data_IF_833211466846
#
_entry.id   IF_833211466846
#
_cell.length_a   1.000
_cell.length_b   1.000
_cell.length_c   1.000
_cell.angle_alpha   90.00
_cell.angle_beta   90.00
_cell.angle_gamma   90.00
#
_symmetry.space_group_name_H-M   'P 1'
#
loop_
_entity.id
_entity.type
_entity.pdbx_description
1 polymer ?
#
# COMPACT_ATOMS: atom_id res chain seq x y z
N UNK A 1 -28.56 18.10 -10.45
CA UNK A 1 -28.81 16.99 -9.52
C UNK A 1 -28.04 18.32 -8.38
N UNK A 2 -28.06 17.88 -7.24
CA UNK A 2 -27.16 18.62 -6.10
C UNK A 2 -26.19 17.29 -5.78
N UNK A 3 -24.82 17.96 -5.03
CA UNK A 3 -24.30 16.82 -4.57
C UNK A 3 -24.53 15.42 -3.77
N UNK A 4 -25.23 15.44 -3.20
CA UNK A 4 -25.65 14.45 -2.30
C UNK A 4 -26.69 13.42 -3.77
N UNK A 5 -27.63 14.03 -4.48
CA UNK A 5 -28.10 12.98 -5.18
C UNK A 5 -26.92 12.54 -6.67
N UNK A 6 -26.30 13.30 -6.54
CA UNK A 6 -25.35 12.59 -7.79
C UNK A 6 -23.97 11.70 -6.93
N UNK A 7 -24.22 11.80 -5.74
CA UNK A 7 -23.05 11.10 -4.75
C UNK A 7 -24.38 9.65 -4.47
N UNK A 8 -25.71 9.32 -4.35
CA UNK A 8 -26.38 8.32 -3.91
C UNK A 8 -26.66 7.85 -5.92
N UNK A 9 -26.69 8.47 -7.02
CA UNK A 9 -26.25 8.03 -8.15
C UNK A 9 -25.41 7.01 -8.02
N UNK A 10 -24.28 8.07 -7.96
CA UNK A 10 -22.77 7.10 -8.68
C UNK A 10 -22.60 6.30 -7.48
N UNK A 11 -23.29 5.59 -6.51
CA UNK A 11 -23.27 4.71 -5.59
C UNK A 11 -24.45 3.42 -6.00
N UNK A 12 -25.26 3.68 -6.51
CA UNK A 12 -26.63 3.09 -7.32
C UNK A 12 -26.61 2.63 -8.53
N UNK A 13 -26.22 3.63 -9.64
CA UNK A 13 -26.70 3.54 -10.48
C UNK A 13 -25.80 2.30 -11.54
N UNK A 14 -26.07 1.34 -12.53
CA UNK A 14 -25.96 -0.01 -13.23
C UNK A 14 -24.32 0.55 -13.91
N UNK A 15 -23.26 -0.84 -13.73
CA UNK A 15 -22.45 -0.76 -14.60
C UNK A 15 -22.37 -1.15 -16.18
N UNK A 16 -21.95 -0.27 -17.24
CA UNK A 16 -22.64 -0.19 -18.34
C UNK A 16 -21.77 -1.85 -18.75
N UNK A 17 -22.79 -2.42 -19.80
CA UNK A 17 -22.67 -3.71 -20.10
C UNK A 17 -21.51 -3.99 -20.80
N UNK A 18 -20.74 -5.03 -20.48
CA UNK A 18 -19.55 -5.33 -21.52
C UNK A 18 -18.37 -4.55 -21.06
N UNK A 19 -18.61 -3.67 -20.23
CA UNK A 19 -17.69 -3.08 -20.08
C UNK A 19 -16.96 -3.14 -18.77
N UNK A 20 -15.60 -2.76 -19.02
CA UNK A 20 -14.22 -3.18 -17.86
C UNK A 20 -13.94 -1.86 -17.10
N UNK A 21 -13.78 -1.97 -15.81
CA UNK A 21 -13.48 -1.06 -15.21
C UNK A 21 -11.85 -0.81 -14.01
N UNK A 22 -11.35 -0.20 -13.96
CA UNK A 22 -10.21 -0.13 -13.14
C UNK A 22 -10.93 0.46 -11.68
N UNK A 23 -10.26 -0.46 -10.44
CA UNK A 23 -10.77 -0.16 -8.55
C UNK A 23 -9.58 1.32 -8.55
N UNK A 24 -9.98 2.03 -8.86
CA UNK A 24 -9.19 3.36 -7.82
C UNK A 24 -9.97 3.74 -6.31
N UNK A 25 -8.83 4.09 -5.80
CA UNK A 25 -9.46 4.63 -4.14
C UNK A 25 -8.15 5.54 -3.92
N UNK A 26 -9.01 6.76 -3.11
CA UNK A 26 -8.35 7.64 -3.12
C UNK A 26 -8.68 7.97 -1.09
N UNK A 27 -7.96 7.97 -0.70
CA UNK A 27 -7.80 8.38 0.82
C UNK A 27 -6.25 9.29 1.58
N UNK A 28 -6.56 9.67 2.77
CA UNK A 28 -5.62 10.31 3.28
C UNK A 28 -4.80 9.06 3.60
N UNK A 29 -3.49 9.16 3.23
CA UNK A 29 -2.04 8.73 3.97
C UNK A 29 -1.92 8.84 5.19
N UNK A 30 -1.03 8.49 6.46
CA UNK A 30 -0.97 8.29 7.62
C UNK A 30 0.07 9.65 8.34
N UNK A 31 0.28 10.34 7.02
CA UNK A 31 0.81 11.60 7.11
C UNK A 31 -0.53 12.92 6.52
N UNK A 32 -1.65 12.64 6.50
CA UNK A 32 -2.60 13.36 6.29
C UNK A 32 -2.54 14.20 4.92
N UNK A 33 -1.63 13.37 4.09
CA UNK A 33 -1.54 13.49 2.35
C UNK A 33 -2.54 12.91 1.19
N UNK A 34 -3.17 13.18 0.68
CA UNK A 34 -4.28 12.89 -0.21
C UNK A 34 -3.17 11.73 -1.26
N UNK A 35 -3.53 10.65 -1.38
CA UNK A 35 -3.53 9.28 -1.59
C UNK A 35 -4.24 8.77 -2.93
N UNK A 36 -3.78 8.44 -3.82
CA UNK A 36 -4.76 7.54 -4.99
C UNK A 36 -3.54 6.46 -5.09
N UNK A 37 -4.56 5.27 -4.89
CA UNK A 37 -4.26 3.87 -5.21
C UNK A 37 -4.90 3.25 -6.36
N UNK A 38 -4.39 1.82 -7.01
CA UNK A 38 -4.67 1.24 -7.61
C UNK A 38 -4.81 -0.06 -7.47
N UNK A 39 -5.67 -1.07 -7.84
CA UNK A 39 -5.72 -2.31 -8.09
C UNK A 39 -4.76 -2.83 -8.98
N UNK A 40 -3.55 -3.46 -9.06
CA UNK A 40 -2.84 -3.79 -10.32
C UNK A 40 -2.56 -5.15 -10.37
N UNK A 41 -1.89 -5.71 -11.62
CA UNK A 41 -1.91 -6.60 -12.01
C UNK A 41 -0.33 -7.10 -12.18
N UNK A 42 0.29 -7.69 -12.31
CA UNK A 42 1.98 -8.22 -12.67
C UNK A 42 1.57 -8.60 -14.36
N UNK A 43 2.68 -8.09 -15.05
CA UNK A 43 2.99 -7.67 -16.05
C UNK A 43 3.93 -8.07 -16.54
N UNK A 44 5.35 -8.08 -16.00
CA UNK A 44 6.39 -8.42 -16.07
C UNK A 44 7.29 -8.22 -15.41
N UNK A 45 9.22 -8.08 -15.37
CA UNK A 45 10.17 -7.68 -14.56
C UNK A 45 10.88 -6.93 -14.93
N UNK A 46 11.63 -5.83 -14.62
CA UNK A 46 12.56 -5.32 -14.95
C UNK A 46 14.00 -6.14 -15.36
N UNK A 47 14.75 -5.82 -16.12
CA UNK A 47 15.56 -6.66 -16.71
C UNK A 47 17.25 -6.41 -15.58
N UNK A 48 17.31 -5.61 -15.05
CA UNK A 48 17.85 -4.94 -13.79
C UNK A 48 18.13 -5.86 -12.77
N UNK A 49 19.43 -6.34 -12.26
CA UNK A 49 19.64 -6.94 -10.98
C UNK A 49 19.39 -6.27 -9.68
N UNK A 50 18.66 -6.88 -8.50
CA UNK A 50 17.69 -7.72 -8.75
C UNK A 50 16.32 -7.11 -9.65
N UNK A 51 15.69 -7.94 -10.25
CA UNK A 51 14.45 -7.94 -11.00
C UNK A 51 13.28 -7.03 -10.00
N UNK A 52 12.98 -6.37 -10.62
CA UNK A 52 11.72 -5.25 -9.98
C UNK A 52 10.37 -6.10 -10.60
N UNK A 53 9.49 -6.54 -9.82
CA UNK A 53 8.25 -6.19 -10.59
C UNK A 53 7.87 -5.19 -11.10
N UNK A 54 7.05 -5.36 -12.40
CA UNK A 54 6.30 -4.71 -12.73
C UNK A 54 4.58 -4.74 -13.26
N UNK A 55 4.17 -3.43 -12.54
CA UNK A 55 2.54 -3.67 -12.43
C UNK A 55 2.33 -2.67 -13.18
N UNK A 56 0.60 -3.14 -13.77
CA UNK A 56 -0.57 -2.04 -14.38
C UNK A 56 -1.33 -2.28 -13.65
N UNK A 57 -2.73 -1.39 -13.88
CA UNK A 57 -3.66 -1.20 -13.21
C UNK A 57 -4.46 -2.59 -13.88
N UNK A 58 -5.28 -3.36 -12.85
CA UNK A 58 -5.96 -4.27 -13.04
C UNK A 58 -7.68 -3.81 -13.57
N UNK A 59 -7.78 -5.10 -14.68
CA UNK A 59 -9.57 -4.44 -15.24
C UNK A 59 -10.51 -5.45 -14.70
N UNK A 60 -11.96 -4.69 -14.54
CA UNK A 60 -12.72 -5.42 -13.28
C UNK A 60 -14.04 -5.70 -13.62
N UNK A 61 -14.73 -6.82 -13.74
CA UNK A 61 -16.10 -6.43 -13.78
C UNK A 61 -16.42 -5.31 -12.47
N UNK A 62 -17.62 -4.52 -13.15
CA UNK A 62 -18.08 -3.29 -12.10
C UNK A 62 -19.31 -3.99 -11.33
N UNK A 63 -20.11 -4.99 -11.46
CA UNK A 63 -20.98 -5.08 -10.78
C UNK A 63 -20.69 -5.48 -10.14
N UNK A 64 -19.89 -7.05 -10.19
CA UNK A 64 -19.29 -8.02 -9.45
C UNK A 64 -17.96 -7.41 -8.34
N UNK A 65 -17.31 -6.75 -8.78
CA UNK A 65 -16.67 -5.89 -7.44
C UNK A 65 -17.60 -5.07 -6.54
N UNK A 66 -17.97 -3.90 -7.11
CA UNK A 66 -19.17 -3.57 -6.31
C UNK A 66 -19.73 -4.38 -5.58
N UNK A 67 -20.63 -5.51 -5.74
CA UNK A 67 -21.04 -6.29 -4.97
C UNK A 67 -20.53 -6.94 -3.69
N UNK A 68 -19.19 -7.60 -4.29
CA UNK A 68 -17.83 -7.61 -3.51
C UNK A 68 -17.05 -6.58 -2.41
N UNK A 69 -17.40 -5.65 -2.63
CA UNK A 69 -17.17 -4.22 -1.84
C UNK A 69 -18.33 -4.60 -0.79
N UNK A 70 -19.51 -4.29 -1.33
CA UNK A 70 -20.52 -4.49 -0.14
C UNK A 70 -20.92 -5.41 0.30
N UNK A 71 -20.20 -6.29 0.28
CA UNK A 71 -19.89 -7.54 1.44
C UNK A 71 -19.50 -7.31 2.40
N UNK A 72 -17.67 -6.72 2.22
CA UNK A 72 -17.35 -6.60 3.20
C UNK A 72 -17.69 -5.15 4.43
N UNK A 73 -18.65 -4.62 3.47
CA UNK A 73 -19.04 -3.10 4.63
C UNK A 73 -18.63 -1.98 4.00
N UNK A 74 -17.86 -2.03 2.42
CA UNK A 74 -17.06 -1.01 1.70
C UNK A 74 -18.06 -0.26 0.90
N UNK A 75 -18.12 0.42 0.24
CA UNK A 75 -18.54 1.11 -0.80
C UNK A 75 -17.88 1.76 -1.97
N UNK A 76 -18.25 1.55 -3.06
CA UNK A 76 -17.48 2.06 -4.12
C UNK A 76 -18.46 2.58 -4.90
N UNK A 77 -17.99 4.26 -5.51
CA UNK A 77 -18.62 4.96 -6.98
C UNK A 77 -18.34 4.12 -7.83
N UNK A 78 -19.53 4.39 -8.84
CA UNK A 78 -19.43 4.15 -10.22
C UNK A 78 -19.24 5.10 -11.01
N UNK A 79 -18.30 5.02 -11.92
CA UNK A 79 -18.31 6.12 -12.55
C UNK A 79 -17.53 6.10 -13.94
N UNK A 80 -18.85 6.36 -14.59
CA UNK A 80 -19.24 6.07 -16.44
C UNK A 80 -18.40 6.71 -17.52
N UNK A 81 -18.94 8.12 -16.48
CA UNK A 81 -18.79 8.87 -17.32
C UNK A 81 -17.55 10.31 -17.02
N UNK A 82 -17.11 10.98 -17.52
CA UNK A 82 -15.49 12.04 -17.32
C UNK A 82 -16.42 12.70 -16.33
N UNK A 83 -17.08 13.81 -16.03
CA UNK A 83 -17.61 14.96 -15.43
C UNK A 83 -18.53 14.04 -13.86
N UNK A 84 -17.99 12.67 -13.93
CA UNK A 84 -18.58 12.28 -12.66
C UNK A 84 -17.10 12.14 -11.86
N UNK A 85 -15.90 12.62 -12.26
CA UNK A 85 -14.52 12.30 -11.62
C UNK A 85 -14.56 13.30 -10.80
N UNK A 86 -14.81 14.33 -10.47
CA UNK A 86 -15.01 16.14 -9.66
C UNK A 86 -15.71 15.16 -8.29
N UNK A 87 -16.56 14.51 -8.59
CA UNK A 87 -17.93 13.97 -7.30
C UNK A 87 -16.85 12.80 -6.66
N UNK A 88 -16.01 12.14 -7.50
CA UNK A 88 -15.24 10.94 -6.93
C UNK A 88 -14.08 11.78 -5.86
N UNK A 89 -13.49 12.55 -6.25
CA UNK A 89 -12.41 13.45 -5.77
C UNK A 89 -12.91 14.19 -4.71
N UNK A 90 -14.29 14.73 -4.85
CA UNK A 90 -14.79 15.12 -3.51
C UNK A 90 -15.44 14.49 -2.59
N UNK A 91 -15.74 13.10 -3.25
CA UNK A 91 -16.10 11.96 -1.80
C UNK A 91 -15.53 11.18 -1.28
N UNK A 92 -14.46 10.98 -1.73
CA UNK A 92 -13.64 10.10 -1.70
C UNK A 92 -13.88 8.69 -2.04
N UNK A 93 -12.48 7.31 -1.15
CA UNK A 93 -13.08 6.19 -1.13
C UNK A 93 -12.86 5.41 -2.46
N UNK A 94 -13.48 4.24 -2.33
CA UNK A 94 -13.32 3.65 -3.85
C UNK A 94 -14.26 3.47 -4.97
N UNK A 95 -13.94 3.80 -6.10
CA UNK A 95 -13.82 4.07 -7.46
C UNK A 95 -13.90 3.15 -8.36
N UNK A 96 -14.84 2.46 -8.87
CA UNK A 96 -14.37 1.62 -10.18
C UNK A 96 -14.88 2.54 -11.35
N UNK A 97 -13.48 2.80 -12.43
CA UNK A 97 -13.87 3.89 -12.92
C UNK A 97 -13.84 3.43 -14.43
N UNK A 98 -14.53 3.64 -15.47
CA UNK A 98 -14.44 2.69 -16.82
C UNK A 98 -13.28 2.70 -17.97
N UNK A 99 -13.04 2.01 -18.27
CA UNK A 99 -11.44 1.98 -19.17
C UNK A 99 -11.76 3.04 -19.82
N UNK A 100 -12.33 3.86 -20.36
CA UNK A 100 -11.90 5.16 -21.44
C UNK A 100 -11.68 6.08 -20.50
N UNK A 101 -12.86 6.05 -19.43
CA UNK A 101 -12.38 7.50 -18.86
C UNK A 101 -10.72 7.41 -18.04
N UNK A 102 -11.00 5.97 -17.18
CA UNK A 102 -9.30 5.76 -16.57
C UNK A 102 -8.45 6.08 -17.53
N UNK A 103 -8.60 5.51 -18.61
CA UNK A 103 -7.02 5.51 -19.61
C UNK A 103 -7.36 7.29 -19.98
N UNK A 104 -8.10 8.03 -20.19
CA UNK A 104 -8.19 9.45 -20.04
C UNK A 104 -7.62 10.35 -18.67
N UNK A 105 -8.20 10.33 -17.78
CA UNK A 105 -7.78 10.75 -16.61
C UNK A 105 -7.19 10.40 -15.84
N UNK A 106 -6.71 9.12 -15.76
CA UNK A 106 -5.48 8.61 -14.70
C UNK A 106 -4.66 7.27 -15.39
N UNK A 107 -4.27 7.75 -16.73
CA UNK A 107 -3.36 6.99 -17.54
C UNK A 107 -2.02 6.74 -16.84
N UNK A 108 -1.41 7.67 -16.04
CA UNK A 108 -0.09 7.29 -15.33
C UNK A 108 -0.40 6.63 -14.20
N UNK A 109 -1.45 6.40 -13.33
CA UNK A 109 -1.95 5.65 -12.44
C UNK A 109 -2.37 4.67 -13.40
N UNK A 110 -2.76 3.59 -14.04
CA UNK A 110 -3.01 2.61 -14.80
C UNK A 110 -1.80 1.98 -15.92
N UNK A 111 -1.54 3.12 -16.04
CA UNK A 111 -0.07 2.68 -17.08
C UNK A 111 1.06 1.70 -16.13
N UNK A 112 1.37 0.88 -16.79
CA UNK A 112 2.90 -0.51 -16.38
C UNK A 112 4.17 0.86 -15.40
N UNK A 113 4.25 0.09 -14.26
CA UNK A 113 5.22 0.78 -13.47
C UNK A 113 5.78 -0.19 -12.80
N UNK A 114 7.47 -0.08 -12.09
CA UNK A 114 7.45 -0.77 -10.85
C UNK A 114 7.50 -0.87 -9.75
N UNK A 115 7.03 -1.48 -9.11
CA UNK A 115 6.49 -1.92 -8.04
C UNK A 115 7.40 -2.44 -7.04
N UNK A 116 6.94 -2.16 -6.01
CA UNK A 116 7.77 -2.77 -4.84
C UNK A 116 6.32 -3.81 -3.76
N UNK A 117 7.09 -4.47 -2.70
CA UNK A 117 5.89 -5.69 -1.57
C UNK A 117 5.44 -4.17 -0.55
N UNK A 118 4.73 -4.24 -0.30
CA UNK A 118 4.72 -3.10 0.94
C UNK A 118 4.62 -4.05 2.18
N UNK A 119 5.73 -3.28 2.85
CA UNK A 119 6.17 -3.93 4.12
C UNK A 119 5.23 -4.86 5.11
N UNK A 120 3.78 -4.15 4.85
CA UNK A 120 2.44 -5.20 5.83
C UNK A 120 2.32 -6.85 5.44
N UNK A 121 2.90 -6.80 4.03
CA UNK A 121 3.26 -7.83 3.46
C UNK A 121 1.67 -7.81 2.74
N UNK A 122 0.78 -7.07 2.38
CA UNK A 122 -0.38 -7.01 1.58
C UNK A 122 -0.02 -6.14 0.51
N UNK A 123 -0.33 -6.26 -0.83
CA UNK A 123 -0.69 -5.14 -1.76
C UNK A 123 1.07 -4.90 -2.15
N UNK A 124 1.32 -3.76 -2.72
CA UNK A 124 2.30 -3.38 -3.90
C UNK A 124 2.23 -1.72 -3.58
N UNK A 125 3.59 -1.11 -3.53
CA UNK A 125 3.81 0.50 -3.64
C UNK A 125 4.78 0.65 -4.77
N UNK A 126 3.76 1.48 -5.94
CA UNK A 126 5.23 2.20 -6.82
C UNK A 126 6.36 2.70 -6.28
N UNK A 127 7.42 2.23 -6.92
CA UNK A 127 9.16 2.88 -6.56
C UNK A 127 8.75 4.11 -6.85
N UNK A 128 8.76 4.71 -7.97
CA UNK A 128 8.87 5.99 -7.57
C UNK A 128 7.94 7.21 -7.12
N UNK A 129 7.04 6.49 -6.05
CA UNK A 129 6.60 7.33 -4.92
C UNK A 129 7.48 7.08 -3.27
N UNK A 130 8.31 6.27 -3.98
CA UNK A 130 9.08 6.33 -2.58
C UNK A 130 10.50 7.30 -2.73
N UNK A 131 11.34 7.01 -1.40
CA UNK A 131 12.09 8.35 -0.99
C UNK A 131 13.34 7.34 -1.41
N UNK A 132 14.40 7.67 -1.78
CA UNK A 132 15.88 6.93 -1.99
C UNK A 132 16.14 6.11 -1.26
N UNK A 133 16.63 6.74 -0.15
CA UNK A 133 16.79 5.52 0.93
C UNK A 133 16.01 4.32 1.10
N UNK A 134 14.51 4.51 0.40
CA UNK A 134 13.85 2.93 0.84
C UNK A 134 13.98 2.13 -0.49
N UNK A 135 14.76 2.43 -1.07
CA UNK A 135 15.01 1.91 -2.14
C UNK A 135 16.52 1.21 -2.26
N UNK A 136 17.46 1.48 -1.52
CA UNK A 136 18.74 1.38 -1.33
C UNK A 136 18.21 -0.45 -0.54
N UNK A 137 19.80 -1.62 -0.74
CA UNK A 137 19.46 -2.19 -0.32
C UNK A 137 19.94 -2.15 1.40
N UNK A 138 20.98 -1.54 1.80
CA UNK A 138 21.32 -1.05 2.98
C UNK A 138 20.98 0.29 3.76
N UNK A 139 19.85 -0.26 4.67
CA UNK A 139 19.82 0.87 5.77
C UNK A 139 20.96 1.78 5.73
N UNK A 140 19.93 3.44 6.37
CA UNK A 140 21.15 4.33 6.50
C UNK A 140 21.58 3.55 7.92
N UNK A 141 22.81 4.58 8.66
CA UNK A 141 23.19 4.22 9.86
C UNK A 141 22.27 5.09 11.03
N UNK A 142 21.57 5.80 10.26
CA UNK A 142 20.56 6.06 11.29
C UNK A 142 19.60 5.23 11.60
N UNK A 143 19.06 5.03 10.56
CA UNK A 143 17.63 3.88 10.55
C UNK A 143 17.95 2.43 11.15
N UNK A 144 19.25 2.09 10.96
CA UNK A 144 19.44 0.79 11.64
C UNK A 144 19.65 1.11 13.17
N UNK A 145 20.15 2.03 13.80
CA UNK A 145 20.16 2.46 15.07
C UNK A 145 18.78 2.41 15.48
N UNK A 146 17.87 2.98 14.88
CA UNK A 146 16.64 3.00 15.51
C UNK A 146 15.91 1.50 15.22
N UNK A 147 16.08 1.01 14.25
CA UNK A 147 15.85 -0.34 14.53
C UNK A 147 16.29 -1.45 15.57
N UNK A 148 17.65 -0.96 15.75
CA UNK A 148 18.22 -1.70 17.18
C UNK A 148 17.71 -1.21 18.46
N UNK A 149 17.82 -0.11 18.26
CA UNK A 149 16.79 0.55 20.04
C UNK A 149 15.15 -0.09 19.91
N UNK A 150 14.26 -0.01 18.73
CA UNK A 150 13.31 -0.27 18.67
C UNK A 150 13.10 -1.89 19.81
N UNK A 151 14.02 -2.43 18.84
CA UNK A 151 13.97 -4.26 19.14
C UNK A 151 14.97 -4.44 20.45
N UNK A 152 14.89 -3.51 21.44
CA UNK A 152 15.54 -2.98 22.58
C UNK A 152 16.90 -4.09 22.52
N UNK A 153 17.63 -4.07 21.72
CA UNK A 153 18.85 -4.62 20.99
C UNK A 153 18.70 -5.88 21.21
N UNK A 154 17.87 -6.41 21.06
CA UNK A 154 17.81 -8.60 21.21
C UNK A 154 17.49 -8.68 19.87
N UNK A 155 17.56 -10.14 19.70
CA UNK A 155 17.13 -10.98 18.27
C UNK A 155 16.12 -10.71 18.94
N UNK A 156 15.00 -10.45 17.63
CA UNK A 156 13.42 -10.70 17.96
C UNK A 156 12.80 -12.75 17.94
N UNK A 157 13.81 -13.10 17.37
CA UNK A 157 13.69 -14.36 17.43
C UNK A 157 13.71 -15.29 18.21
N UNK A 158 15.14 -15.38 18.98
CA UNK A 158 15.79 -15.55 19.83
C UNK A 158 15.55 -15.32 21.48
N UNK A 159 15.29 -13.73 21.25
CA UNK A 159 16.17 -12.90 22.52
C UNK A 159 17.12 -12.67 23.46
N UNK A 160 18.26 -13.06 22.63
CA UNK A 160 19.58 -12.74 22.78
C UNK A 160 19.81 -11.74 22.83
N UNK A 161 20.94 -11.27 23.93
CA UNK A 161 21.19 -9.37 23.96
C UNK A 161 22.76 -9.47 23.37
N UNK A 162 23.30 -8.58 23.08
CA UNK A 162 24.76 -8.64 23.16
C UNK A 162 25.11 -7.94 24.58
N UNK A 163 24.23 -7.55 25.69
CA UNK A 163 24.09 -7.39 26.84
C UNK A 163 24.67 -8.35 27.77
N UNK A 164 24.13 -9.44 27.54
CA UNK A 164 24.74 -10.84 28.27
C UNK A 164 25.30 -11.65 27.63
N UNK A 165 25.56 -11.32 26.58
CA UNK A 165 26.33 -13.09 25.55
C UNK A 165 27.06 -11.99 24.90
N UNK A 166 28.64 -12.27 24.97
CA UNK A 166 29.62 -11.38 24.21
C UNK A 166 29.87 -12.30 23.02
N UNK A 167 29.28 -13.04 22.59
CA UNK A 167 29.38 -13.87 21.31
C UNK A 167 27.96 -13.37 20.31
N UNK A 168 27.18 -12.33 21.08
CA UNK A 168 26.18 -11.95 19.94
C UNK A 168 26.20 -10.36 19.19
N UNK A 169 26.49 -11.20 18.45
CA UNK A 169 26.32 -9.78 17.44
C UNK A 169 24.66 -10.03 16.39
N UNK A 170 24.04 -8.63 16.58
CA UNK A 170 22.96 -8.06 16.10
C UNK A 170 23.28 -7.40 14.58
N UNK A 171 22.30 -7.91 13.82
CA UNK A 171 22.00 -7.89 12.16
C UNK A 171 20.95 -6.95 12.26
N UNK A 172 20.69 -6.10 11.51
CA UNK A 172 19.34 -5.78 10.58
C UNK A 172 18.95 -6.36 9.43
N UNK A 173 17.54 -7.45 9.44
CA UNK A 173 17.57 -8.04 8.59
C UNK A 173 16.36 -7.18 7.36
N UNK A 174 15.66 -8.02 6.18
CA UNK A 174 14.42 -7.23 5.89
C UNK A 174 13.50 -8.26 6.26
N UNK A 175 12.27 -8.59 6.59
CA UNK A 175 11.46 -9.68 6.39
C UNK A 175 11.04 -9.57 5.30
N UNK A 176 10.65 -8.60 4.48
CA UNK A 176 10.36 -9.01 2.73
C UNK A 176 11.98 -8.76 2.06
N UNK A 177 12.54 -9.93 1.80
CA UNK A 177 13.73 -9.85 1.47
C UNK A 177 13.86 -8.95 -0.04
N UNK A 178 15.38 -7.58 0.22
CA UNK A 178 15.55 -6.16 -0.41
C UNK A 178 15.07 -6.97 -2.23
N UNK A 179 16.10 -8.54 -2.50
CA UNK A 179 16.07 -8.78 -3.81
C UNK A 179 14.57 -9.19 -3.85
N UNK A 180 13.63 -9.61 -3.63
CA UNK A 180 12.47 -9.72 -3.66
C UNK A 180 11.54 -8.97 -3.46
N UNK A 181 11.73 -7.24 -3.48
CA UNK A 181 11.08 -6.26 -3.84
C UNK A 181 10.92 -5.61 -2.25
N UNK A 182 11.25 -6.02 -1.14
CA UNK A 182 11.31 -5.97 0.05
C UNK A 182 11.36 -4.39 0.07
N UNK A 183 10.73 -3.21 0.97
CA UNK A 183 11.48 -1.91 0.75
C UNK A 183 12.16 -1.62 2.19
N UNK A 184 13.47 -0.74 2.22
CA UNK A 184 14.06 -0.61 3.50
C UNK A 184 13.51 0.21 3.92
N UNK A 185 12.69 -0.11 5.00
CA UNK A 185 12.29 1.12 5.91
C UNK A 185 11.72 -0.20 7.48
N UNK A 186 11.27 1.09 7.95
CA UNK A 186 11.26 0.63 9.80
C UNK A 186 10.42 -0.62 9.65
N UNK A 187 9.02 -0.51 9.09
CA UNK A 187 7.67 -1.98 9.05
C UNK A 187 8.20 -3.10 8.37
N UNK A 188 10.10 -3.04 7.64
CA UNK A 188 10.39 -4.10 7.28
C UNK A 188 11.27 -4.85 7.35
N UNK A 189 12.14 -4.02 8.43
CA UNK A 189 13.46 -4.38 9.08
C UNK A 189 13.06 -4.92 10.38
N UNK A 190 13.85 -6.10 10.68
CA UNK A 190 14.19 -6.55 12.00
C UNK A 190 15.14 -6.93 12.32
N UNK A 191 15.44 -7.00 13.99
CA UNK A 191 17.30 -7.19 14.47
C UNK A 191 16.85 -8.68 14.65
N UNK A 192 17.73 -9.62 14.10
CA UNK A 192 18.40 -10.77 14.27
C UNK A 192 19.74 -11.08 14.89
N UNK A 193 19.97 -11.89 15.53
CA UNK A 193 21.37 -12.82 15.65
C UNK A 193 21.98 -13.22 14.61
N UNK A 194 23.23 -13.30 14.34
CA UNK A 194 23.79 -14.04 13.37
C UNK A 194 23.21 -15.22 13.27
N UNK A 195 23.06 -16.40 13.93
CA UNK A 195 22.67 -18.01 14.20
C UNK A 195 21.03 -17.84 13.85
N UNK A 196 20.32 -16.73 14.45
CA UNK A 196 19.02 -16.76 13.43
C UNK A 196 18.61 -16.12 12.57
N UNK A 197 19.88 -15.33 12.09
CA UNK A 197 19.91 -15.06 10.44
C UNK A 197 20.07 -15.40 9.94
N UNK A 198 21.12 -16.51 9.76
CA UNK A 198 21.80 -17.44 8.97
C UNK A 198 21.09 -19.00 8.58
N UNK A 199 20.20 -18.97 9.80
CA UNK A 199 18.81 -20.08 9.82
C UNK A 199 17.80 -19.94 8.88
N UNK A 200 17.62 -18.37 8.61
CA UNK A 200 16.46 -18.39 7.62
C UNK A 200 17.10 -18.55 6.07
N UNK A 201 16.62 -19.93 5.73
CA UNK A 201 17.05 -20.36 4.64
C UNK A 201 16.01 -20.63 3.25
N UNK A 202 15.74 -20.00 2.20
CA UNK A 202 17.20 -19.03 2.04
C UNK A 202 17.06 -17.37 2.05
N UNK A 203 16.83 -16.83 3.42
CA UNK A 203 16.87 -15.48 3.87
C UNK A 203 15.10 -14.63 4.66
N UNK A 204 14.21 -16.08 4.01
CA UNK A 204 12.56 -16.03 4.34
C UNK A 204 12.39 -16.65 5.32
N UNK A 205 11.26 -15.99 6.13
CA UNK A 205 10.74 -16.94 7.01
C UNK A 205 9.21 -16.09 6.79
N UNK A 206 8.00 -16.59 5.93
CA UNK A 206 6.99 -15.84 6.10
C UNK A 206 6.11 -15.09 6.92
N UNK A 207 6.51 -15.70 8.52
CA UNK A 207 6.26 -15.50 9.66
C UNK A 207 6.51 -14.17 9.94
N UNK A 208 7.95 -13.53 9.50
CA UNK A 208 8.28 -12.56 10.28
C UNK A 208 7.61 -11.32 9.54
N UNK A 209 7.06 -11.45 8.51
CA UNK A 209 6.17 -10.25 8.30
C UNK A 209 4.95 -10.17 9.24
N UNK A 210 4.13 -11.26 9.39
CA UNK A 210 3.39 -11.10 10.48
C UNK A 210 3.75 -11.25 11.66
N UNK A 211 4.37 -10.82 11.99
CA UNK A 211 5.57 -11.09 13.42
C UNK A 211 5.59 -9.92 13.80
N UNK A 212 6.07 -8.76 12.72
CA UNK A 212 6.61 -7.50 12.45
C UNK A 212 5.07 -6.44 13.03
N UNK A 213 3.90 -6.96 11.81
CA UNK A 213 2.67 -6.45 11.79
C UNK A 213 1.86 -6.64 13.11
N UNK A 214 1.98 -8.11 13.59
CA UNK A 214 1.16 -8.30 15.08
C UNK A 214 1.94 -7.15 15.85
N UNK A 215 3.26 -7.33 16.49
CA UNK A 215 4.06 -6.06 17.38
C UNK A 215 4.34 -4.80 17.21
N UNK A 216 4.37 -4.48 15.62
CA UNK A 216 4.27 -2.82 15.68
C UNK A 216 3.01 -2.74 14.29
N UNK A 217 1.81 -2.33 15.15
CA UNK A 217 0.76 -2.80 14.21
C UNK A 217 0.82 -1.13 13.72
N UNK A 218 0.69 -1.53 12.71
CA UNK A 218 0.34 0.12 11.42
C UNK A 218 -0.93 0.71 11.83
N UNK A 219 -0.78 2.31 12.24
CA UNK A 219 -2.24 2.61 12.06
C UNK A 219 -3.33 2.56 10.99
N UNK A 220 -4.36 1.49 11.56
CA UNK A 220 -5.17 1.70 10.49
C UNK A 220 -6.63 1.73 10.88
N UNK A 221 -6.96 2.73 10.35
CA UNK A 221 -8.39 3.18 10.83
C UNK A 221 -9.53 2.34 9.75
N UNK A 222 -10.28 1.77 10.04
CA UNK A 222 -11.76 1.15 9.08
C UNK A 222 -11.61 2.30 7.92
N UNK A 223 -12.51 1.30 6.70
CA UNK A 223 -12.32 1.98 5.63
C UNK A 223 -13.48 3.26 5.95
N UNK A 224 -14.77 3.27 6.76
CA UNK A 224 -15.61 4.10 6.66
C UNK A 224 -14.75 5.45 7.75
N UNK A 225 -14.01 5.09 8.79
CA UNK A 225 -13.28 5.79 9.77
C UNK A 225 -12.05 6.84 8.31
N UNK A 226 -11.74 6.20 7.43
CA UNK A 226 -10.83 7.06 6.95
C UNK A 226 -11.35 7.69 5.42
N UNK A 227 -12.63 6.99 5.14
CA UNK A 227 -13.51 8.10 4.10
C UNK A 227 -14.12 9.34 4.53
N UNK A 228 -14.58 9.79 6.41
CA UNK A 228 -15.06 10.19 7.15
C UNK A 228 -13.57 11.25 7.14
N UNK A 229 -12.92 11.03 7.48
CA UNK A 229 -11.27 11.65 7.89
C UNK A 229 -11.08 12.78 6.19
N UNK A 230 -11.42 11.51 5.28
CA UNK A 230 -11.04 12.51 3.47
C UNK A 230 -12.08 13.40 3.92
N UNK A 231 -13.46 13.50 3.80
CA UNK A 231 -14.40 14.15 3.46
C UNK A 231 -14.48 15.37 4.37
N UNK A 232 -13.43 15.44 5.44
CA UNK A 232 -13.54 16.12 6.51
C UNK A 232 -12.46 16.96 6.05
N UNK A 233 -11.01 16.33 5.48
CA UNK A 233 -10.31 17.05 4.68
C UNK A 233 -10.86 18.03 3.49
N UNK A 234 -11.30 17.31 2.69
CA UNK A 234 -11.91 18.08 1.62
C UNK A 234 -12.64 19.04 1.93
N UNK A 235 -13.75 19.30 2.81
CA UNK A 235 -14.43 20.40 3.72
C UNK A 235 -13.83 21.24 4.02
N UNK A 236 -12.64 20.79 5.02
CA UNK A 236 -11.93 22.11 4.81
C UNK A 236 -11.02 23.12 3.84
N UNK A 237 -10.63 21.96 3.34
CA UNK A 237 -9.81 23.29 1.33
C UNK A 237 -11.43 23.93 1.01
N UNK A 238 -12.37 23.81 1.06
CA UNK A 238 -13.19 24.18 0.44
C UNK A 238 -13.85 25.33 0.85
N UNK A 239 -13.53 25.20 2.75
CA UNK A 239 -13.91 26.24 3.57
C UNK A 239 -12.77 27.59 3.31
N UNK A 240 -11.69 26.99 3.11
CA UNK A 240 -10.54 28.06 2.97
C UNK A 240 -9.80 29.07 1.78
N UNK A 241 -11.13 28.98 0.88
CA UNK A 241 -11.46 30.16 0.12
C UNK A 241 -12.30 31.06 0.30
#
# INVERSE_FOLDING_TARGET
MNFRENITRLLTQPAIENEAYYWITIRLDASARVELNIQTQWCGYTEDKPRREIREGSLHDGEYQRAACFRFGETALLINDINDVPYFYAFGGHALVIEGVAQQKFERLISPHVSLRDSGGLGFRRASGLEEAQLQHAPSKKLRMEILNRDKRRCLICGRSPMYYVDVELHVHHAIPWGRGGITEEANLISLCKTCHDGLAPHEDQDLIRYLTEKYPRPSTGYLDDLKKYQDYVRQQLTKK
#
